data_IF_852765831435
#
_entry.id   IF_852765831435
#
_cell.length_a   1.000
_cell.length_b   1.000
_cell.length_c   1.000
_cell.angle_alpha   90.00
_cell.angle_beta   90.00
_cell.angle_gamma   90.00
#
_symmetry.space_group_name_H-M   'P 1'
#
loop_
_entity.id
_entity.type
_entity.pdbx_description
1 polymer ?
#
# COMPACT_ATOMS: atom_id res chain seq x y z
N UNK A 1 -13.86 -5.60 -26.18
CA UNK A 1 -12.95 -5.75 -27.35
C UNK A 1 -12.53 -7.55 -27.48
N UNK A 2 -13.34 -8.41 -27.75
CA UNK A 2 -13.17 -9.90 -27.66
C UNK A 2 -12.70 -10.26 -28.81
N UNK A 3 -11.51 -10.30 -28.76
CA UNK A 3 -10.84 -11.44 -29.83
C UNK A 3 -9.37 -12.28 -29.37
N UNK A 4 -10.01 -13.41 -28.85
CA UNK A 4 -9.20 -14.92 -28.85
C UNK A 4 -9.42 -15.62 -29.15
N UNK A 5 -9.30 -15.66 -31.20
CA UNK A 5 -9.56 -17.04 -31.61
C UNK A 5 -8.31 -17.60 -30.76
N UNK A 6 -8.95 -18.65 -30.10
CA UNK A 6 -8.07 -20.24 -29.38
C UNK A 6 -8.72 -21.24 -30.76
N UNK A 7 -7.60 -21.31 -31.31
CA UNK A 7 -7.54 -21.98 -32.47
C UNK A 7 -7.23 -23.65 -31.63
N UNK A 8 -8.35 -24.05 -30.94
CA UNK A 8 -7.69 -25.63 -30.46
C UNK A 8 -7.29 -26.38 -32.01
N UNK A 9 -5.76 -26.91 -31.52
CA UNK A 9 -5.51 -27.63 -32.33
C UNK A 9 -6.57 -28.34 -32.99
N UNK A 10 -6.35 -29.46 -34.45
CA UNK A 10 -7.34 -29.81 -34.61
C UNK A 10 -7.23 -31.19 -34.15
N UNK A 11 -8.44 -32.18 -33.82
CA UNK A 11 -8.74 -33.28 -32.78
C UNK A 11 -7.43 -34.43 -33.52
N UNK A 12 -6.54 -35.02 -32.50
CA UNK A 12 -5.28 -35.49 -32.81
C UNK A 12 -5.62 -36.68 -33.86
N UNK A 13 -4.89 -36.74 -35.06
CA UNK A 13 -5.05 -38.31 -35.67
C UNK A 13 -4.19 -39.28 -35.22
N UNK A 14 -5.42 -40.12 -35.00
CA UNK A 14 -5.35 -41.26 -34.19
C UNK A 14 -5.69 -42.11 -32.71
N UNK A 15 -6.67 -40.79 -32.47
CA UNK A 15 -7.82 -41.42 -31.68
C UNK A 15 -8.82 -42.08 -32.01
N UNK A 16 -9.49 -43.18 -30.81
CA UNK A 16 -10.64 -44.22 -31.21
C UNK A 16 -11.39 -43.25 -31.61
N UNK A 17 -12.26 -43.71 -32.91
CA UNK A 17 -13.16 -43.58 -33.27
C UNK A 17 -14.10 -43.18 -32.55
N UNK A 18 -14.50 -43.96 -31.27
CA UNK A 18 -15.56 -43.54 -30.29
C UNK A 18 -15.51 -42.57 -29.52
N UNK A 19 -14.13 -41.88 -29.09
CA UNK A 19 -13.94 -40.71 -28.48
C UNK A 19 -14.47 -39.61 -29.16
N UNK A 20 -13.64 -39.45 -30.95
CA UNK A 20 -14.37 -38.87 -31.78
C UNK A 20 -15.62 -38.61 -31.78
N UNK A 21 -16.52 -39.78 -32.30
CA UNK A 21 -18.06 -39.70 -31.98
C UNK A 21 -18.30 -38.82 -30.77
N UNK A 22 -17.92 -39.22 -29.84
CA UNK A 22 -18.83 -38.51 -28.14
C UNK A 22 -18.18 -37.24 -28.32
N UNK A 23 -16.81 -37.00 -28.32
CA UNK A 23 -16.86 -35.85 -28.62
C UNK A 23 -18.04 -34.98 -29.51
N UNK A 24 -18.04 -35.34 -30.37
CA UNK A 24 -18.87 -34.82 -31.74
C UNK A 24 -20.20 -34.68 -30.68
N UNK A 25 -21.15 -35.53 -30.06
CA UNK A 25 -22.21 -35.84 -29.51
C UNK A 25 -21.95 -34.74 -28.30
N UNK A 26 -21.07 -34.41 -27.37
CA UNK A 26 -20.82 -32.83 -26.79
C UNK A 26 -20.82 -31.79 -27.17
N UNK A 27 -20.22 -31.71 -28.71
CA UNK A 27 -20.14 -30.47 -28.90
C UNK A 27 -18.58 -29.75 -29.21
N UNK A 28 -17.79 -30.58 -28.29
CA UNK A 28 -16.43 -30.15 -27.96
C UNK A 28 -15.59 -30.51 -29.10
N UNK A 29 -16.06 -30.94 -30.61
CA UNK A 29 -14.66 -30.59 -31.87
C UNK A 29 -14.93 -29.19 -32.33
N UNK A 30 -14.36 -28.80 -32.83
CA UNK A 30 -14.08 -27.43 -33.78
C UNK A 30 -14.58 -28.11 -35.30
N UNK A 31 -14.87 -26.81 -35.83
CA UNK A 31 -15.47 -26.74 -37.33
C UNK A 31 -15.12 -27.76 -38.19
N UNK A 32 -13.83 -27.87 -38.28
CA UNK A 32 -13.00 -28.53 -39.46
C UNK A 32 -12.72 -30.44 -38.66
N UNK A 33 -13.00 -30.20 -37.84
CA UNK A 33 -13.24 -31.96 -36.92
C UNK A 33 -14.86 -32.17 -36.81
N UNK A 34 -15.29 -31.63 -36.72
CA UNK A 34 -16.66 -32.04 -37.15
C UNK A 34 -17.42 -32.25 -38.54
N UNK A 35 -16.86 -31.29 -39.41
CA UNK A 35 -16.94 -31.73 -40.98
C UNK A 35 -16.24 -32.68 -41.35
N UNK A 36 -15.38 -33.31 -40.56
CA UNK A 36 -14.97 -34.45 -40.83
C UNK A 36 -15.61 -35.74 -40.43
N UNK A 37 -16.31 -35.52 -39.09
CA UNK A 37 -17.03 -36.64 -38.62
C UNK A 37 -18.10 -36.54 -39.40
N UNK A 38 -18.66 -35.50 -39.91
CA UNK A 38 -19.85 -35.54 -40.54
C UNK A 38 -19.49 -36.36 -41.94
N UNK A 39 -18.68 -36.21 -42.69
CA UNK A 39 -17.86 -36.87 -43.93
C UNK A 39 -17.87 -38.25 -43.96
N UNK A 40 -17.02 -38.93 -42.78
CA UNK A 40 -17.18 -40.00 -42.27
C UNK A 40 -18.56 -40.82 -42.18
N UNK A 41 -19.66 -40.27 -41.38
CA UNK A 41 -21.23 -40.89 -41.49
C UNK A 41 -21.25 -40.74 -42.57
N UNK A 42 -21.57 -40.20 -43.37
CA UNK A 42 -21.93 -40.62 -44.82
C UNK A 42 -21.38 -41.49 -45.26
N UNK A 43 -20.11 -41.55 -45.31
CA UNK A 43 -19.51 -43.00 -45.98
C UNK A 43 -19.79 -43.90 -45.44
N UNK A 44 -19.61 -44.32 -43.89
CA UNK A 44 -19.12 -45.41 -43.20
C UNK A 44 -20.46 -45.97 -42.09
N UNK A 45 -21.21 -46.75 -42.41
CA UNK A 45 -21.76 -47.68 -41.90
C UNK A 45 -21.65 -47.95 -39.86
N UNK A 46 -20.18 -48.46 -40.16
CA UNK A 46 -19.94 -48.62 -38.60
C UNK A 46 -19.91 -47.38 -37.77
N UNK A 47 -19.84 -46.75 -38.29
CA UNK A 47 -19.20 -45.27 -37.52
C UNK A 47 -20.68 -44.71 -37.23
N UNK A 48 -21.65 -44.95 -38.21
CA UNK A 48 -23.26 -44.26 -38.01
C UNK A 48 -23.79 -45.71 -36.77
N UNK A 49 -23.77 -46.96 -36.84
CA UNK A 49 -23.96 -47.76 -36.06
C UNK A 49 -23.20 -47.35 -34.20
N UNK A 50 -22.16 -46.90 -34.33
CA UNK A 50 -21.72 -46.46 -33.11
C UNK A 50 -22.45 -45.45 -32.64
N UNK A 51 -22.45 -44.42 -33.26
CA UNK A 51 -22.95 -42.99 -32.99
C UNK A 51 -24.30 -43.42 -32.60
N UNK A 52 -24.79 -44.23 -33.06
CA UNK A 52 -26.62 -44.49 -32.27
C UNK A 52 -26.48 -45.42 -31.33
N UNK A 53 -25.61 -46.14 -30.68
CA UNK A 53 -25.11 -46.75 -29.25
C UNK A 53 -24.61 -45.60 -28.70
N UNK A 54 -23.84 -44.78 -28.48
CA UNK A 54 -23.62 -43.66 -27.89
C UNK A 54 -24.68 -42.58 -27.54
N UNK A 55 -25.57 -42.65 -28.51
CA UNK A 55 -26.54 -41.27 -28.44
C UNK A 55 -27.98 -42.34 -27.33
N UNK A 56 -28.09 -43.61 -27.82
CA UNK A 56 -29.25 -44.60 -27.01
C UNK A 56 -28.28 -44.50 -25.12
N UNK A 57 -27.23 -44.73 -25.17
CA UNK A 57 -26.62 -44.77 -24.12
C UNK A 57 -26.68 -43.11 -23.27
N UNK A 58 -26.62 -42.36 -23.69
CA UNK A 58 -26.89 -41.02 -23.74
C UNK A 58 -28.05 -40.66 -23.03
N UNK A 59 -28.69 -41.15 -23.95
CA UNK A 59 -30.58 -41.33 -23.79
C UNK A 59 -30.57 -41.84 -22.28
N UNK A 60 -29.93 -42.90 -21.62
CA UNK A 60 -30.37 -43.60 -20.49
C UNK A 60 -29.96 -42.89 -19.90
N UNK A 61 -28.99 -41.60 -19.32
CA UNK A 61 -28.84 -40.62 -18.60
C UNK A 61 -29.77 -39.41 -18.25
N UNK A 62 -30.73 -39.20 -19.34
CA UNK A 62 -31.74 -38.46 -19.32
C UNK A 62 -33.34 -39.20 -18.57
N UNK A 63 -33.05 -40.55 -18.05
CA UNK A 63 -33.95 -41.40 -17.47
C UNK A 63 -33.84 -41.48 -15.76
N UNK A 64 -31.99 -40.90 -15.44
CA UNK A 64 -31.95 -40.60 -14.13
C UNK A 64 -32.22 -39.88 -12.80
N UNK A 65 -33.14 -40.47 -12.36
CA UNK A 65 -34.01 -39.51 -11.40
C UNK A 65 -32.86 -38.44 -10.30
N UNK A 66 -33.49 -37.10 -10.61
CA UNK A 66 -32.93 -35.97 -10.52
C UNK A 66 -33.22 -36.32 -9.09
N UNK A 67 -32.79 -36.51 -8.07
CA UNK A 67 -32.82 -36.55 -6.50
C UNK A 67 -32.98 -34.97 -5.88
N UNK A 68 -33.59 -34.46 -5.59
CA UNK A 68 -33.90 -32.98 -5.13
C UNK A 68 -32.77 -32.80 -4.31
N UNK A 69 -31.72 -31.87 -3.82
CA UNK A 69 -31.01 -31.71 -2.98
C UNK A 69 -31.26 -31.60 -1.53
N UNK A 70 -30.97 -32.64 -0.53
CA UNK A 70 -32.07 -32.68 0.73
C UNK A 70 -31.61 -31.26 1.67
N UNK A 71 -32.70 -30.40 1.92
CA UNK A 71 -33.07 -29.27 2.36
C UNK A 71 -31.94 -28.97 3.68
N UNK A 72 -31.43 -30.49 4.48
CA UNK A 72 -30.59 -30.38 5.37
C UNK A 72 -28.89 -30.24 4.57
N UNK A 73 -28.82 -30.37 3.91
CA UNK A 73 -27.32 -30.61 3.02
C UNK A 73 -27.14 -28.85 2.95
N UNK A 74 -28.55 -28.71 2.23
CA UNK A 74 -28.31 -27.17 2.14
C UNK A 74 -27.96 -26.59 3.59
N UNK A 75 -29.17 -26.61 4.39
CA UNK A 75 -28.69 -26.04 5.68
C UNK A 75 -26.95 -26.34 6.19
N UNK A 76 -26.66 -27.42 7.06
CA UNK A 76 -25.40 -27.11 7.01
C UNK A 76 -24.42 -26.55 6.19
N UNK A 77 -24.58 -26.28 4.93
CA UNK A 77 -23.69 -25.78 3.97
C UNK A 77 -23.60 -24.25 4.81
N UNK A 78 -25.27 -23.56 4.66
CA UNK A 78 -25.31 -22.06 5.41
C UNK A 78 -24.60 -22.25 6.67
N UNK A 79 -24.64 -22.99 7.43
CA UNK A 79 -24.28 -23.07 8.97
C UNK A 79 -22.91 -23.31 8.63
N UNK A 80 -22.00 -23.68 7.71
CA UNK A 80 -20.84 -23.32 7.63
C UNK A 80 -20.16 -22.22 7.38
N UNK A 81 -20.71 -22.06 5.75
CA UNK A 81 -20.02 -20.20 5.95
C UNK A 81 -20.49 -19.73 6.84
N UNK A 82 -21.67 -19.38 7.81
CA UNK A 82 -22.02 -18.88 8.75
C UNK A 82 -20.48 -19.04 10.04
N UNK A 83 -20.45 -20.12 10.37
CA UNK A 83 -19.72 -20.02 11.23
C UNK A 83 -17.97 -19.52 11.04
N UNK A 84 -18.12 -19.92 9.51
CA UNK A 84 -16.37 -19.25 8.91
C UNK A 84 -17.09 -18.03 9.02
N UNK A 85 -17.74 -17.16 8.69
CA UNK A 85 -17.96 -15.67 8.64
C UNK A 85 -18.04 -14.89 10.35
N UNK A 86 -17.90 -15.58 10.96
CA UNK A 86 -17.90 -15.51 12.91
C UNK A 86 -16.47 -15.04 13.14
N UNK A 87 -15.82 -16.40 13.15
CA UNK A 87 -14.23 -16.60 13.51
C UNK A 87 -13.70 -15.52 12.43
N UNK A 88 -13.97 -15.12 11.31
CA UNK A 88 -13.31 -14.06 10.84
C UNK A 88 -13.49 -12.67 11.05
N UNK A 89 -14.88 -12.52 11.84
CA UNK A 89 -15.25 -11.25 12.37
C UNK A 89 -14.56 -11.38 14.14
N UNK A 90 -14.55 -12.11 14.74
CA UNK A 90 -13.66 -12.98 15.69
C UNK A 90 -12.47 -12.53 16.01
N UNK A 91 -11.71 -12.82 14.57
CA UNK A 91 -10.02 -12.71 14.31
C UNK A 91 -9.63 -11.21 14.28
N UNK A 92 -10.94 -10.57 13.84
CA UNK A 92 -10.48 -9.18 13.47
C UNK A 92 -11.09 -8.10 14.85
N UNK A 93 -11.72 -8.32 15.38
CA UNK A 93 -12.12 -8.10 16.74
C UNK A 93 -11.22 -7.68 17.90
N UNK A 94 -10.12 -9.12 17.98
CA UNK A 94 -9.10 -9.40 18.53
C UNK A 94 -8.01 -8.90 18.50
N UNK A 95 -7.65 -8.67 17.06
CA UNK A 95 -6.51 -8.23 16.59
C UNK A 95 -6.64 -6.26 16.54
N UNK A 96 -7.37 -5.55 16.40
CA UNK A 96 -8.25 -4.44 16.21
C UNK A 96 -7.62 -3.66 17.29
N UNK A 97 -8.01 -3.75 18.85
CA UNK A 97 -7.00 -3.03 19.83
C UNK A 97 -5.59 -2.79 19.93
N UNK A 98 -4.92 -3.94 19.57
CA UNK A 98 -3.57 -3.83 19.37
C UNK A 98 -2.91 -2.81 18.40
N UNK A 99 -4.17 -3.09 17.13
CA UNK A 99 -3.17 -1.74 16.15
C UNK A 99 -4.03 -0.44 16.43
N UNK A 100 -4.66 -0.44 17.23
CA UNK A 100 -5.20 1.26 17.41
C UNK A 100 -4.38 1.63 19.02
N UNK A 101 -4.12 0.82 19.81
CA UNK A 101 -2.96 1.31 21.25
C UNK A 101 -2.04 1.57 20.59
N UNK A 102 -1.78 0.98 19.44
CA UNK A 102 -0.07 1.18 18.86
C UNK A 102 0.11 2.56 18.04
N UNK A 103 -0.81 2.51 17.37
CA UNK A 103 -0.98 3.68 16.66
C UNK A 103 -1.17 5.36 17.84
N UNK A 104 -1.85 4.51 18.79
CA UNK A 104 -2.12 5.88 19.75
C UNK A 104 -0.81 6.19 20.76
N UNK A 105 -0.06 5.03 20.88
CA UNK A 105 1.13 4.95 21.86
C UNK A 105 2.18 5.63 20.92
N UNK A 106 2.03 5.43 19.70
CA UNK A 106 3.34 5.95 18.48
C UNK A 106 2.82 7.64 18.17
N UNK A 107 1.70 7.84 18.34
CA UNK A 107 1.36 9.55 18.28
C UNK A 107 2.12 10.28 19.21
N UNK A 108 1.50 9.43 20.75
CA UNK A 108 1.71 9.57 21.83
C UNK A 108 3.36 10.31 21.80
N UNK A 109 3.97 8.70 21.78
CA UNK A 109 5.69 8.86 21.67
C UNK A 109 6.28 10.08 20.66
N UNK A 110 5.50 10.47 19.52
CA UNK A 110 6.20 11.44 18.67
C UNK A 110 5.61 12.67 18.93
N UNK A 111 4.76 13.03 19.94
CA UNK A 111 4.42 14.41 20.88
C UNK A 111 5.47 14.50 22.00
N UNK A 112 5.79 13.25 22.74
CA UNK A 112 7.09 13.80 23.39
C UNK A 112 8.07 14.06 22.92
N UNK A 113 8.63 13.22 21.80
CA UNK A 113 9.67 13.59 21.22
C UNK A 113 9.61 14.66 20.61
N UNK A 114 8.87 15.29 20.17
CA UNK A 114 8.93 17.07 19.60
C UNK A 114 8.68 18.01 20.60
N UNK A 115 8.79 17.64 22.09
CA UNK A 115 8.21 18.53 23.42
C UNK A 115 9.54 18.32 23.49
N UNK A 116 10.36 17.05 23.55
CA UNK A 116 11.75 16.44 24.70
C UNK A 116 12.75 17.71 23.42
N UNK A 117 12.57 17.69 21.80
CA UNK A 117 13.63 18.41 21.03
C UNK A 117 13.97 19.82 21.24
N UNK A 118 11.82 20.75 21.59
CA UNK A 118 11.79 21.93 21.87
C UNK A 118 12.20 22.34 22.86
N UNK A 119 12.36 21.70 23.94
CA UNK A 119 13.40 21.71 25.51
C UNK A 119 14.48 22.04 25.16
N UNK A 120 14.84 20.56 24.68
CA UNK A 120 16.84 20.81 24.27
C UNK A 120 17.20 21.90 23.62
N UNK A 121 16.26 22.49 22.76
CA UNK A 121 16.73 23.34 21.86
C UNK A 121 16.42 24.75 22.35
N UNK A 122 15.86 24.96 23.03
CA UNK A 122 15.48 25.71 24.27
C UNK A 122 16.48 26.07 25.07
N UNK A 123 16.87 25.09 25.92
CA UNK A 123 17.74 25.07 26.85
C UNK A 123 19.22 25.19 26.23
N UNK A 124 19.71 25.18 25.27
CA UNK A 124 20.39 25.15 24.76
C UNK A 124 20.81 26.72 24.15
N UNK A 125 19.63 27.27 23.80
CA UNK A 125 19.49 28.64 23.73
C UNK A 125 19.82 29.47 24.72
N UNK A 126 19.14 28.70 25.90
CA UNK A 126 19.30 30.17 27.14
C UNK A 126 20.42 29.57 27.34
N UNK A 127 21.47 28.78 26.96
CA UNK A 127 22.68 28.69 27.59
C UNK A 127 23.98 29.41 26.93
N UNK A 128 23.50 29.62 25.90
CA UNK A 128 24.46 30.77 25.29
C UNK A 128 23.73 32.31 25.36
N UNK A 129 22.62 32.37 25.93
CA UNK A 129 22.27 33.87 26.10
C UNK A 129 23.08 34.39 27.42
N UNK A 130 22.76 33.31 28.07
CA UNK A 130 23.57 33.54 29.34
C UNK A 130 24.68 33.69 30.02
N UNK A 131 25.78 33.37 28.77
CA UNK A 131 27.14 33.87 28.69
C UNK A 131 27.26 35.33 28.08
N UNK A 132 26.55 35.53 27.63
CA UNK A 132 26.32 37.25 27.11
C UNK A 132 25.90 38.37 28.58
N UNK A 133 24.73 37.53 29.59
CA UNK A 133 24.79 38.09 30.68
C UNK A 133 25.39 38.47 31.59
N UNK A 134 26.06 37.57 31.40
CA UNK A 134 27.66 37.03 32.88
C UNK A 134 28.69 37.97 32.28
N UNK A 135 29.21 38.18 30.71
CA UNK A 135 29.86 39.36 30.12
C UNK A 135 29.37 40.43 30.13
N UNK A 136 28.09 40.92 30.15
CA UNK A 136 27.87 42.45 30.82
C UNK A 136 27.03 42.72 32.16
N UNK A 137 27.49 41.49 33.10
CA UNK A 137 27.11 41.30 34.26
C UNK A 137 28.47 42.88 34.74
N UNK A 138 30.13 43.00 34.88
CA UNK A 138 30.60 43.93 34.81
C UNK A 138 29.91 45.90 34.24
N UNK A 139 29.33 45.72 33.26
CA UNK A 139 28.74 46.82 32.58
C UNK A 139 27.78 47.30 34.08
N UNK A 140 26.87 45.87 33.85
CA UNK A 140 25.44 46.37 34.55
C UNK A 140 25.13 46.44 36.02
N UNK A 141 26.11 45.90 36.92
CA UNK A 141 27.39 46.76 37.99
C UNK A 141 27.78 47.90 37.91
N UNK A 142 28.43 48.37 37.01
CA UNK A 142 28.44 49.82 37.21
C UNK A 142 28.28 50.90 36.49
N UNK A 143 26.75 50.41 35.98
CA UNK A 143 25.60 51.42 35.19
C UNK A 143 25.47 52.77 35.88
N UNK A 144 25.16 52.55 37.06
CA UNK A 144 25.66 53.87 37.91
C UNK A 144 26.83 54.74 38.02
N UNK A 145 27.47 54.40 38.18
CA UNK A 145 28.62 55.00 37.85
C UNK A 145 29.10 55.07 36.50
N UNK A 146 28.64 54.53 35.31
CA UNK A 146 28.71 54.97 33.94
C UNK A 146 27.60 56.38 33.73
N UNK A 147 26.74 56.22 34.35
CA UNK A 147 25.38 57.10 33.91
C UNK A 147 25.69 58.37 34.72
N UNK A 148 26.63 58.66 35.48
CA UNK A 148 27.26 60.17 36.36
C UNK A 148 28.00 60.27 35.56
N UNK A 149 28.65 59.48 34.78
CA UNK A 149 29.15 60.41 33.80
C UNK A 149 28.69 60.45 32.38
N UNK A 150 28.10 61.92 32.33
CA UNK A 150 27.17 62.04 31.21
C UNK A 150 28.04 62.14 29.94
N UNK A 151 28.02 60.92 29.17
CA UNK A 151 28.95 60.96 28.57
C UNK A 151 28.39 61.38 26.68
N UNK A 152 27.92 62.22 26.44
CA UNK A 152 27.42 62.28 24.86
C UNK A 152 28.60 63.61 24.99
N UNK A 153 28.81 64.94 25.81
CA UNK A 153 29.53 66.07 25.30
C UNK A 153 30.67 65.92 26.37
N UNK A 154 30.58 65.09 26.94
CA UNK A 154 32.09 64.27 27.42
C UNK A 154 32.93 63.43 26.57
N UNK A 155 32.64 62.76 25.82
CA UNK A 155 33.20 61.77 24.62
C UNK A 155 33.29 62.82 23.33
N UNK A 156 32.30 63.66 23.29
CA UNK A 156 32.61 64.79 22.29
C UNK A 156 34.03 65.42 22.66
N UNK A 157 33.84 65.98 23.86
CA UNK A 157 34.88 66.97 24.51
C UNK A 157 36.02 66.26 24.18
N UNK A 158 36.28 64.83 24.68
CA UNK A 158 37.44 64.39 24.70
C UNK A 158 38.17 63.50 23.11
N UNK A 159 37.06 63.62 22.06
CA UNK A 159 37.36 63.57 20.94
C UNK A 159 37.79 64.35 20.38
N UNK A 160 37.69 65.47 20.85
CA UNK A 160 37.80 67.17 20.35
C UNK A 160 39.29 67.20 21.05
N UNK A 161 39.44 66.66 22.21
CA UNK A 161 41.13 67.13 22.28
C UNK A 161 42.14 66.08 22.45
N UNK A 162 41.92 65.07 21.29
CA UNK A 162 43.03 64.87 19.77
C UNK A 162 43.79 63.71 21.36
N UNK A 163 43.61 63.59 22.40
CA UNK A 163 44.19 62.79 23.90
C UNK A 163 44.67 61.01 22.67
N UNK A 164 43.18 61.23 21.83
CA UNK A 164 43.34 59.44 21.30
C UNK A 164 43.33 59.25 20.33
N UNK A 165 44.45 59.30 19.52
CA UNK A 165 45.17 59.13 18.13
C UNK A 165 44.46 58.07 17.84
N UNK A 166 43.63 58.33 16.29
CA UNK A 166 42.56 57.64 15.70
C UNK A 166 43.60 56.30 15.09
N UNK A 167 44.01 55.46 15.69
CA UNK A 167 45.05 54.48 14.34
C UNK A 167 44.13 53.64 13.23
N UNK A 168 42.87 53.97 13.72
CA UNK A 168 41.41 53.08 12.34
C UNK A 168 41.52 54.41 11.72
N UNK A 169 41.89 55.58 11.39
CA UNK A 169 41.05 56.53 10.51
C UNK A 169 42.62 56.97 9.06
N UNK A 170 43.84 56.24 9.16
CA UNK A 170 44.82 56.44 8.31
C UNK A 170 44.97 55.67 6.90
N UNK A 171 43.68 54.82 6.55
CA UNK A 171 43.50 53.73 5.65
C UNK A 171 42.69 53.85 4.92
N UNK A 172 42.02 55.11 4.63
CA UNK A 172 40.56 55.49 4.01
C UNK A 172 40.68 56.84 3.25
N UNK A 173 41.90 57.41 2.73
CA UNK A 173 41.63 58.40 1.79
C UNK A 173 43.22 58.62 1.02
N UNK A 174 43.21 57.54 -0.36
CA UNK A 174 43.57 57.94 -1.51
C UNK A 174 44.69 58.52 -1.68
N UNK A 175 45.35 57.60 -2.37
CA UNK A 175 46.30 58.13 -3.62
C UNK A 175 48.09 57.66 -3.48
#
# INVERSE_FOLDING_TARGET
MVRVLEQTPGYPEGEPLEVRLSAYLDGELDEDASREVERLLETDPEARRLLRELEETWGILDVLERSGADPTFTRTTLEMVAVAAEEEVARQRRERPWRVGAQIALGLAAVAAAALLGFFSMAWSYRASQQQLLRDLPLLQNLERYEQIGQREFLELLDRSGIFVNEGKAAGDAS
#
